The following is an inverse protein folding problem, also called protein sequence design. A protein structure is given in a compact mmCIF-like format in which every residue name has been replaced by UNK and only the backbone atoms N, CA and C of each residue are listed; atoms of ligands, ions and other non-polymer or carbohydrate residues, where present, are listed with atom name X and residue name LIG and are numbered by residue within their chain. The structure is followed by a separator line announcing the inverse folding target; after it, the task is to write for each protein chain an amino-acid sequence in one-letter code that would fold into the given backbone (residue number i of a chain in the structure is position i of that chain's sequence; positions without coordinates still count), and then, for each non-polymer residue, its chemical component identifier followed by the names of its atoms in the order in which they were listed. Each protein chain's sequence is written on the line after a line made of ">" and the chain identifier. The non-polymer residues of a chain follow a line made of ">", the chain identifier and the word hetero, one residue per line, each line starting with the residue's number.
data_IF_695432453311
#
_entry.id   IF_695432453311
#
_cell.length_a   1.000
_cell.length_b   1.000
_cell.length_c   1.000
_cell.angle_alpha   90.00
_cell.angle_beta   90.00
_cell.angle_gamma   90.00
#
_symmetry.space_group_name_H-M   'P 1'
#
loop_
_entity.id
_entity.type
_entity.pdbx_description
1 polymer ?
#
# COMPACT_ATOMS: atom_id res chain seq x y z
N UNK A 1 2.77 -24.66 1.07
CA UNK A 1 4.32 -25.81 0.81
C UNK A 1 5.09 -25.86 1.82
N UNK A 2 5.65 -24.77 2.69
CA UNK A 2 6.62 -24.68 3.31
C UNK A 2 5.67 -24.18 5.25
N UNK A 3 4.32 -25.26 5.64
CA UNK A 3 4.20 -25.42 6.38
C UNK A 3 4.44 -26.63 7.12
N UNK A 4 5.64 -27.87 7.14
CA UNK A 4 6.40 -28.42 7.67
C UNK A 4 6.08 -27.94 9.32
N UNK A 5 5.38 -28.30 9.98
CA UNK A 5 5.37 -28.87 11.60
C UNK A 5 5.78 -30.24 11.34
N UNK A 6 6.55 -30.67 12.88
CA UNK A 6 6.01 -31.62 13.31
C UNK A 6 4.38 -31.98 13.84
N UNK A 7 4.38 -33.38 13.93
CA UNK A 7 3.06 -33.33 14.21
C UNK A 7 3.27 -32.91 16.14
N UNK A 8 4.10 -32.58 16.92
CA UNK A 8 5.12 -32.53 18.12
C UNK A 8 5.16 -31.26 18.44
N UNK A 9 5.19 -30.16 17.45
CA UNK A 9 5.99 -28.91 17.89
C UNK A 9 5.24 -28.33 18.97
N UNK A 10 5.74 -27.86 19.75
CA UNK A 10 5.08 -26.75 20.72
C UNK A 10 4.56 -25.57 20.28
N UNK A 11 4.96 -24.91 19.22
CA UNK A 11 4.39 -23.79 18.33
C UNK A 11 3.03 -23.89 17.50
N UNK A 12 2.14 -23.36 18.21
CA UNK A 12 0.53 -23.33 17.31
C UNK A 12 0.94 -23.16 15.71
N UNK A 13 0.11 -23.70 15.08
CA UNK A 13 0.04 -23.78 13.38
C UNK A 13 0.37 -22.10 12.58
N UNK A 14 -0.58 -21.55 13.62
CA UNK A 14 -0.53 -20.08 13.41
C UNK A 14 0.72 -19.25 13.30
N UNK A 15 1.81 -19.88 14.20
CA UNK A 15 2.71 -19.27 14.52
C UNK A 15 4.17 -20.05 14.26
N UNK A 16 3.65 -20.68 13.27
CA UNK A 16 4.63 -21.58 12.36
C UNK A 16 5.95 -20.71 12.03
N UNK A 17 6.79 -20.96 12.11
CA UNK A 17 7.97 -20.61 11.20
C UNK A 17 8.88 -22.01 10.51
N UNK A 18 10.16 -20.72 9.98
CA UNK A 18 11.03 -21.59 8.92
C UNK A 18 12.45 -21.64 9.28
N UNK A 19 13.44 -22.42 9.19
CA UNK A 19 14.58 -22.03 10.24
C UNK A 19 15.76 -22.91 8.81
N UNK A 20 16.98 -22.69 8.71
CA UNK A 20 17.83 -23.58 8.15
C UNK A 20 17.81 -23.38 6.71
N UNK A 21 17.95 -24.69 6.17
CA UNK A 21 17.69 -24.52 4.73
C UNK A 21 16.36 -24.56 4.13
N UNK A 22 15.88 -24.46 4.84
CA UNK A 22 13.42 -24.10 4.53
C UNK A 22 13.78 -22.36 4.53
N UNK A 23 14.59 -21.95 5.16
CA UNK A 23 14.44 -20.63 5.32
C UNK A 23 15.19 -19.68 3.82
N UNK A 24 16.28 -20.18 4.03
CA UNK A 24 17.05 -20.09 2.78
C UNK A 24 16.00 -20.28 1.35
N UNK A 25 15.52 -21.59 1.23
CA UNK A 25 14.86 -21.39 0.18
C UNK A 25 13.33 -20.95 0.10
N UNK A 26 12.98 -19.94 0.79
CA UNK A 26 12.06 -19.48 1.43
C UNK A 26 12.15 -18.26 0.58
N UNK A 27 13.13 -17.69 1.18
CA UNK A 27 13.87 -16.08 1.06
C UNK A 27 14.15 -16.16 -0.76
N UNK A 28 15.08 -17.62 -1.69
CA UNK A 28 15.09 -17.62 -2.75
C UNK A 28 14.27 -17.70 -3.83
N UNK A 29 13.16 -18.17 -3.09
CA UNK A 29 11.71 -18.27 -3.77
C UNK A 29 10.45 -16.83 -3.83
N UNK A 30 11.14 -16.20 -3.05
CA UNK A 30 10.81 -14.84 -2.40
C UNK A 30 11.05 -13.39 -3.45
N UNK A 31 12.45 -13.55 -3.58
CA UNK A 31 13.39 -12.86 -4.65
C UNK A 31 12.77 -12.99 -5.71
N UNK A 32 12.25 -14.39 -6.35
CA UNK A 32 11.77 -14.64 -7.44
C UNK A 32 10.45 -13.90 -7.72
N UNK A 33 9.46 -14.19 -6.80
CA UNK A 33 8.26 -13.90 -6.76
C UNK A 33 8.64 -11.88 -6.48
N UNK A 34 9.09 -11.58 -5.95
CA UNK A 34 9.07 -9.93 -5.68
C UNK A 34 9.56 -9.26 -6.90
N UNK A 35 10.28 -9.85 -7.54
CA UNK A 35 11.72 -9.32 -9.12
C UNK A 35 10.18 -10.00 -9.70
N UNK A 36 9.48 -11.14 -10.38
CA UNK A 36 7.91 -10.94 -11.19
C UNK A 36 7.54 -9.83 -11.08
N UNK A 37 6.71 -9.64 -9.41
CA UNK A 37 5.85 -8.27 -9.32
C UNK A 37 6.40 -7.25 -9.58
N UNK A 38 7.91 -6.74 -9.42
CA UNK A 38 8.21 -5.49 -9.84
C UNK A 38 8.13 -5.56 -11.57
N UNK A 39 8.38 -6.42 -12.12
CA UNK A 39 8.57 -6.32 -13.76
C UNK A 39 6.93 -6.50 -14.38
N UNK A 40 6.41 -6.74 -13.60
CA UNK A 40 4.90 -6.65 -14.20
C UNK A 40 3.96 -5.33 -14.13
N UNK A 41 4.74 -4.72 -12.84
CA UNK A 41 4.46 -3.14 -12.41
C UNK A 41 5.11 -2.75 -13.68
N UNK A 42 6.12 -2.91 -13.73
CA UNK A 42 7.06 -1.98 -15.01
C UNK A 42 6.19 -2.11 -16.17
N UNK A 43 5.53 -3.56 -16.36
CA UNK A 43 4.66 -3.81 -17.76
C UNK A 43 3.53 -3.03 -18.24
N UNK A 44 2.70 -2.98 -16.82
CA UNK A 44 1.56 -2.20 -16.68
C UNK A 44 1.89 -0.86 -16.61
N UNK A 45 2.62 -0.40 -15.95
CA UNK A 45 3.14 1.64 -16.36
C UNK A 45 3.77 1.85 -17.73
N UNK A 46 4.52 0.77 -18.43
CA UNK A 46 5.04 1.42 -19.93
C UNK A 46 3.68 1.53 -20.58
N UNK A 47 2.82 0.01 -20.55
CA UNK A 47 1.51 0.19 -20.90
C UNK A 47 0.70 1.05 -21.17
N UNK A 48 0.34 1.71 -19.73
CA UNK A 48 -0.90 3.13 -19.45
C UNK A 48 0.56 3.78 -20.06
N UNK A 49 1.66 4.46 -19.89
CA UNK A 49 2.43 5.55 -20.45
C UNK A 49 2.16 5.59 -21.48
N UNK A 50 2.73 4.24 -22.45
CA UNK A 50 2.59 4.43 -24.18
C UNK A 50 0.68 4.72 -24.67
N UNK A 51 0.24 4.04 -23.78
CA UNK A 51 -1.30 4.24 -25.01
C UNK A 51 -1.83 5.25 -24.20
N UNK A 52 -1.20 5.94 -23.14
CA UNK A 52 -2.46 7.95 -23.13
C UNK A 52 -0.80 8.45 -23.56
N UNK A 53 -0.08 8.40 -24.00
CA UNK A 53 0.94 9.44 -24.74
C UNK A 53 2.08 10.13 -24.21
N UNK A 54 1.88 10.07 -22.82
CA UNK A 54 2.36 10.68 -21.50
C UNK A 54 3.91 10.45 -21.53
N UNK A 55 4.40 11.62 -21.17
CA UNK A 55 6.01 12.26 -21.10
C UNK A 55 6.44 11.46 -19.78
N UNK A 56 7.12 10.68 -19.42
CA UNK A 56 7.49 10.33 -18.13
C UNK A 56 8.30 11.65 -17.57
N UNK A 57 8.31 12.22 -16.60
CA UNK A 57 9.43 13.06 -15.93
C UNK A 57 10.47 11.83 -14.95
N UNK A 58 9.51 11.84 -14.27
CA UNK A 58 9.75 10.61 -12.81
C UNK A 58 8.99 9.05 -12.83
N UNK A 59 10.13 8.21 -12.11
CA UNK A 59 9.60 7.12 -11.94
C UNK A 59 9.99 6.45 -10.57
N UNK A 60 9.19 5.98 -10.08
CA UNK A 60 9.74 5.59 -8.50
C UNK A 60 8.19 4.03 -8.09
N UNK A 61 9.03 3.06 -7.68
CA UNK A 61 8.30 2.13 -7.05
C UNK A 61 7.97 2.16 -5.10
N UNK A 62 6.80 2.27 -4.84
CA UNK A 62 6.53 1.80 -3.30
C UNK A 62 5.79 0.39 -3.30
N UNK A 63 5.85 -0.43 -2.14
CA UNK A 63 5.65 -1.57 -1.90
C UNK A 63 5.61 -2.05 0.04
N UNK A 64 4.65 -2.16 -0.06
CA UNK A 64 3.85 -2.43 1.29
C UNK A 64 3.74 -4.51 2.26
N UNK A 65 4.10 -4.81 0.77
CA UNK A 65 3.81 -6.15 1.32
C UNK A 65 5.26 -7.07 0.88
N UNK A 66 6.46 -7.12 1.36
CA UNK A 66 7.56 -7.91 0.97
C UNK A 66 8.79 -8.05 2.06
N UNK A 67 9.86 -8.77 1.63
CA UNK A 67 10.78 -8.93 2.58
C UNK A 67 11.98 -8.06 2.23
N UNK A 68 12.43 -7.04 2.50
CA UNK A 68 13.56 -7.06 2.40
C UNK A 68 14.64 -7.86 2.34
N UNK A 69 15.11 -8.21 2.06
CA UNK A 69 16.09 -9.62 1.96
C UNK A 69 17.52 -8.80 2.17
N UNK A 70 18.63 -7.64 1.84
CA UNK A 70 19.23 -6.94 2.35
C UNK A 70 19.36 -6.78 3.67
N UNK A 71 18.08 -5.92 3.73
CA UNK A 71 18.40 -5.49 5.24
C UNK A 71 17.43 -6.56 6.32
N UNK A 72 17.09 -7.78 5.41
CA UNK A 72 16.32 -8.56 6.62
C UNK A 72 15.13 -8.37 7.37
N UNK A 73 14.49 -7.54 6.53
CA UNK A 73 13.39 -6.68 7.12
C UNK A 73 12.19 -6.79 6.46
N UNK A 74 11.01 -7.99 7.22
CA UNK A 74 9.41 -7.90 6.89
C UNK A 74 9.00 -6.58 7.04
N UNK A 75 8.01 -6.28 5.90
CA UNK A 75 7.69 -5.49 5.97
C UNK A 75 5.77 -5.87 5.40
N UNK A 76 4.87 -5.62 6.15
CA UNK A 76 3.58 -5.63 5.89
C UNK A 76 2.56 -4.58 6.38
N UNK A 77 1.96 -4.04 5.17
CA UNK A 77 1.01 -2.66 5.90
C UNK A 77 2.32 -1.69 5.83
N UNK A 78 2.96 -1.73 5.65
CA UNK A 78 4.12 -0.27 5.85
C UNK A 78 5.10 -0.88 4.30
N UNK A 79 5.79 0.49 4.30
CA UNK A 79 6.63 1.16 3.65
C UNK A 79 8.18 0.97 3.56
N UNK A 80 9.41 1.09 3.07
CA UNK A 80 10.65 1.01 2.98
C UNK A 80 10.66 2.98 3.13
N UNK A 81 11.20 3.47 4.56
CA UNK A 81 11.68 4.66 4.09
C UNK A 81 12.81 5.15 5.10
N UNK A 82 14.01 4.28 4.18
CA UNK A 82 14.91 4.41 4.19
C UNK A 82 15.38 6.40 4.58
N UNK A 83 16.88 6.77 4.49
CA UNK A 83 17.15 8.00 4.37
C UNK A 83 17.54 8.72 3.30
N UNK A 84 16.70 9.23 2.74
CA UNK A 84 16.56 9.91 1.61
C UNK A 84 15.86 8.88 0.27
N UNK A 85 15.21 8.38 0.54
CA UNK A 85 14.58 7.16 0.18
C UNK A 85 12.84 7.65 -0.78
N UNK A 86 12.37 7.70 -1.70
CA UNK A 86 11.26 8.23 -2.41
C UNK A 86 10.04 7.30 -2.14
N UNK A 87 8.96 7.75 -1.63
CA UNK A 87 8.26 6.94 -1.14
C UNK A 87 6.40 7.74 -1.40
N UNK A 88 5.64 6.90 -1.63
CA UNK A 88 4.05 7.62 -1.87
C UNK A 88 3.41 6.93 -0.25
N UNK A 89 2.55 7.45 0.59
CA UNK A 89 1.22 7.27 1.20
C UNK A 89 0.32 7.49 0.72
N UNK A 90 -0.98 6.83 -0.06
CA UNK A 90 -2.37 7.45 -0.35
C UNK A 90 -2.95 7.39 0.99
N UNK A 91 -3.51 8.50 0.81
CA UNK A 91 -4.70 8.68 1.92
C UNK A 91 -6.05 7.66 1.57
N UNK A 92 -6.36 8.93 0.57
CA UNK A 92 -8.02 8.45 -0.59
C UNK A 92 -8.39 9.11 -1.41
N UNK A 93 -9.49 8.40 -1.98
CA UNK A 93 -9.65 8.53 -3.51
C UNK A 93 -10.01 10.21 -3.56
N UNK A 94 -10.29 11.02 -2.22
CA UNK A 94 -10.54 12.74 -2.41
C UNK A 94 -9.25 13.51 -1.97
N UNK A 95 -8.53 12.92 -0.92
CA UNK A 95 -7.50 13.69 -0.63
C UNK A 95 -6.08 13.47 -0.84
N UNK A 96 -6.22 12.16 -1.90
CA UNK A 96 -4.71 12.37 -2.75
C UNK A 96 -3.60 11.20 -2.19
N UNK A 97 -2.49 11.61 -2.14
CA UNK A 97 -1.63 10.91 -1.31
C UNK A 97 -0.61 11.57 -1.41
N UNK A 98 0.12 11.26 -0.40
CA UNK A 98 1.74 12.36 0.25
C UNK A 98 3.09 12.00 -0.30
N UNK A 99 3.22 12.85 -1.20
CA UNK A 99 4.84 12.23 -1.53
C UNK A 99 6.20 12.47 -0.73
N UNK A 100 6.48 11.98 -0.26
CA UNK A 100 8.03 11.56 1.07
C UNK A 100 9.26 11.49 0.66
N UNK A 101 9.76 11.77 1.69
CA UNK A 101 11.53 11.25 1.09
C UNK A 101 11.56 10.57 3.31
N UNK A 102 12.30 9.55 2.91
CA UNK A 102 12.38 8.51 3.98
C UNK A 102 13.83 9.56 4.89
N UNK A 103 13.19 9.14 6.59
CA UNK A 103 14.49 9.97 7.50
C UNK A 103 15.43 8.92 7.73
N UNK A 104 14.99 7.62 7.16
CA UNK A 104 15.81 6.51 7.90
C UNK A 104 15.54 5.96 9.22
N UNK A 105 14.37 6.14 10.08
CA UNK A 105 14.63 6.19 11.50
C UNK A 105 14.44 4.83 11.82
N UNK A 106 15.79 3.99 12.62
CA UNK A 106 15.75 3.14 13.17
C UNK A 106 14.51 2.63 14.20
N UNK A 107 13.73 3.65 14.90
CA UNK A 107 12.71 3.14 16.14
C UNK A 107 11.73 2.82 15.09
N UNK A 108 11.10 2.99 13.94
CA UNK A 108 10.61 2.59 12.95
C UNK A 108 10.63 1.77 12.20
N UNK A 109 12.08 0.81 12.70
CA UNK A 109 12.42 0.16 11.74
C UNK A 109 12.82 0.48 9.93
N UNK A 110 12.99 1.68 9.89
CA UNK A 110 13.72 2.17 8.03
C UNK A 110 12.17 2.10 7.61
N UNK A 111 10.69 2.53 8.55
CA UNK A 111 9.74 2.40 7.56
C UNK A 111 8.51 3.63 7.39
N UNK A 112 7.87 3.45 7.00
CA UNK A 112 6.66 4.42 7.16
C UNK A 112 5.37 3.78 6.46
N UNK A 113 4.11 3.90 7.03
CA UNK A 113 2.67 3.44 6.93
C UNK A 113 2.37 3.55 5.05
N UNK A 114 1.91 2.49 4.97
CA UNK A 114 1.88 2.66 3.06
C UNK A 114 0.49 2.79 3.02
N UNK A 115 -0.36 4.14 3.62
CA UNK A 115 -1.08 4.48 3.45
C UNK A 115 -1.95 4.98 4.70
N UNK A 116 -2.98 5.72 4.69
CA UNK A 116 -3.81 6.40 6.06
C UNK A 116 -4.57 5.44 6.63
N UNK A 117 -4.59 3.75 6.80
CA UNK A 117 -5.48 3.14 7.28
C UNK A 117 -7.12 3.21 7.39
N UNK A 118 -7.63 2.26 7.77
CA UNK A 118 -9.40 2.26 7.84
C UNK A 118 -9.72 2.28 9.10
N UNK A 119 -10.67 3.39 9.39
CA UNK A 119 -11.25 3.65 10.76
C UNK A 119 -11.93 2.32 10.61
N UNK A 120 -12.74 1.42 9.44
CA UNK A 120 -13.81 0.06 9.96
C UNK A 120 -13.59 -0.81 8.67
N UNK A 121 -13.57 -1.93 9.08
CA UNK A 121 -13.40 -3.13 8.03
C UNK A 121 -14.21 -2.24 6.59
N UNK A 122 -14.26 -3.24 5.55
CA UNK A 122 -14.80 -3.06 4.48
C UNK A 122 -16.30 -3.56 4.42
N UNK A 123 -16.96 -4.46 4.95
CA UNK A 123 -18.17 -4.65 5.56
C UNK A 123 -18.86 -3.81 6.01
N UNK A 124 -18.24 -2.96 7.10
CA UNK A 124 -18.63 -2.09 7.74
C UNK A 124 -19.21 -1.02 7.34
N UNK A 125 -18.11 -0.83 6.52
CA UNK A 125 -18.28 0.59 5.60
C UNK A 125 -19.21 0.73 4.47
N UNK A 126 -19.29 -0.86 4.10
CA UNK A 126 -20.71 -0.89 2.94
C UNK A 126 -22.27 -1.14 3.60
N UNK A 127 -21.96 -0.59 5.18
CA UNK A 127 -23.63 -0.78 5.79
C UNK A 127 -23.51 0.36 6.57
N UNK A 128 -22.37 1.38 7.06
CA UNK A 128 -22.44 2.46 7.56
C UNK A 128 -22.61 3.61 6.53
N UNK A 129 -22.09 3.92 5.19
CA UNK A 129 -22.39 5.03 4.67
C UNK A 129 -22.98 4.59 3.37
N UNK A 130 -23.78 5.16 2.58
CA UNK A 130 -24.34 5.51 1.22
C UNK A 130 -23.72 6.43 0.33
N UNK A 131 -24.38 5.50 -1.00
CA UNK A 131 -23.90 6.29 -2.63
C UNK A 131 -24.06 7.36 -2.55
N UNK A 132 -24.90 8.30 -1.87
CA UNK A 132 -25.40 9.61 -1.57
C UNK A 132 -24.36 9.97 -1.16
N UNK A 133 -24.20 9.71 0.39
CA UNK A 133 -22.92 10.57 0.54
C UNK A 133 -21.70 10.51 -0.14
N UNK A 134 -21.59 8.94 -0.62
CA UNK A 134 -19.74 8.74 -0.95
C UNK A 134 -19.81 10.12 -2.65
N UNK A 135 -20.88 10.39 -3.14
CA UNK A 135 -20.98 11.28 -4.22
C UNK A 135 -20.40 12.30 -3.37
N UNK A 136 -21.37 13.04 -2.36
CA UNK A 136 -20.87 14.08 -1.37
C UNK A 136 -19.43 14.40 -1.55
N UNK A 137 -18.84 13.29 -0.98
CA UNK A 137 -17.43 13.65 -0.39
C UNK A 137 -16.95 13.54 -1.88
N UNK A 138 -16.86 13.18 -3.17
CA UNK A 138 -16.22 13.61 -4.02
C UNK A 138 -16.36 14.47 -5.01
N UNK A 139 -17.30 15.72 -4.68
CA UNK A 139 -17.60 16.56 -5.29
C UNK A 139 -16.16 17.22 -5.88
N UNK A 140 -16.19 17.52 -6.84
CA UNK A 140 -14.78 18.42 -7.33
C UNK A 140 -14.03 17.22 -7.71
N UNK A 141 -14.03 16.08 -7.82
CA UNK A 141 -13.06 15.06 -8.03
C UNK A 141 -13.90 14.34 -9.46
N UNK A 142 -13.57 14.11 -10.45
CA UNK A 142 -14.11 13.39 -11.49
C UNK A 142 -13.39 11.45 -10.82
N UNK A 143 -14.74 10.77 -11.46
CA UNK A 143 -14.56 9.59 -10.89
C UNK A 143 -15.62 8.83 -11.92
N UNK A 144 -15.63 7.69 -12.84
CA UNK A 144 -16.44 6.65 -12.91
C UNK A 144 -17.20 5.84 -11.79
N UNK A 145 -16.48 5.85 -10.39
CA UNK A 145 -16.10 4.38 -9.95
C UNK A 145 -16.35 4.58 -8.26
N UNK A 146 -18.02 5.77 -8.05
CA UNK A 146 -18.70 5.99 -7.51
C UNK A 146 -19.97 5.16 -7.26
N UNK A 147 -20.25 3.85 -6.89
CA UNK A 147 -21.32 2.95 -6.64
C UNK A 147 -21.21 2.07 -5.28
N UNK A 148 -22.07 1.14 -5.57
CA UNK A 148 -22.50 -0.01 -4.44
C UNK A 148 -21.28 -0.80 -4.27
N UNK A 149 -20.68 -0.84 -5.18
CA UNK A 149 -19.41 -1.60 -5.25
C UNK A 149 -18.19 -1.49 -4.50
N UNK A 150 -18.20 -0.40 -4.66
CA UNK A 150 -16.52 0.63 -4.18
C UNK A 150 -17.08 1.27 -3.00
N UNK A 151 -18.63 1.42 -2.74
CA UNK A 151 -18.84 1.84 -0.99
C UNK A 151 -17.62 1.58 0.19
N UNK A 152 -17.03 0.72 0.08
CA UNK A 152 -16.02 0.35 1.25
C UNK A 152 -14.57 1.56 0.99
N UNK A 153 -14.44 1.99 -0.33
CA UNK A 153 -13.71 2.57 -1.01
C UNK A 153 -13.69 4.42 -0.68
N UNK A 154 -15.16 4.61 -0.06
CA UNK A 154 -15.46 5.87 0.34
C UNK A 154 -14.18 6.66 1.33
N UNK A 155 -14.00 8.23 1.30
CA UNK A 155 -13.10 8.37 2.15
C UNK A 155 -13.35 8.53 3.40
N UNK A 156 -14.97 8.47 3.81
CA UNK A 156 -14.88 8.42 4.86
C UNK A 156 -14.40 7.04 5.96
N UNK A 157 -14.31 6.43 5.46
CA UNK A 157 -14.00 4.90 5.98
C UNK A 157 -12.03 4.67 6.05
N UNK A 158 -11.74 6.08 6.00
CA UNK A 158 -10.39 6.12 6.05
C UNK A 158 -9.84 7.27 7.11
N UNK A 159 -8.83 7.10 7.65
CA UNK A 159 -7.98 8.41 8.80
C UNK A 159 -8.18 9.60 7.92
N UNK A 160 -8.15 10.53 8.78
CA UNK A 160 -8.29 12.04 7.99
C UNK A 160 -6.55 12.32 7.30
N UNK A 161 -6.50 12.58 6.37
CA UNK A 161 -5.24 13.50 6.20
C UNK A 161 -3.77 14.30 7.34
N UNK A 162 -4.74 14.98 8.06
CA UNK A 162 -4.10 15.52 9.37
C UNK A 162 -3.64 14.36 10.31
N UNK A 163 -4.31 13.37 10.45
CA UNK A 163 -4.16 12.64 11.47
C UNK A 163 -2.46 11.83 11.05
N UNK A 164 -2.72 11.50 9.92
CA UNK A 164 -1.50 11.22 9.14
C UNK A 164 -0.54 11.81 9.02
N UNK A 165 -0.69 13.19 9.00
CA UNK A 165 0.68 14.17 8.68
C UNK A 165 1.32 14.16 9.90
N UNK A 166 0.44 14.33 11.38
CA UNK A 166 0.96 14.90 12.68
C UNK A 166 1.82 13.51 13.35
N UNK A 167 1.45 11.99 12.63
CA UNK A 167 2.01 11.10 13.36
C UNK A 167 3.45 10.66 12.38
N UNK A 168 3.30 11.04 11.06
CA UNK A 168 4.43 10.75 10.44
C UNK A 168 5.82 10.98 10.20
N UNK A 169 6.11 12.24 11.23
CA UNK A 169 6.45 12.84 10.70
C UNK A 169 8.68 12.51 11.19
N UNK A 170 8.22 11.36 12.26
CA UNK A 170 9.61 10.93 12.98
C UNK A 170 9.92 9.76 11.69
N UNK A 171 9.53 9.49 11.11
CA UNK A 171 9.73 8.32 9.39
C UNK A 171 10.04 9.25 8.04
N UNK A 172 8.97 10.33 8.29
CA UNK A 172 9.37 10.23 6.17
C UNK A 172 9.63 12.39 6.49
N UNK A 173 9.76 13.00 5.96
CA UNK A 173 9.47 14.59 5.59
C UNK A 173 8.23 14.65 3.84
N UNK A 174 7.15 14.81 4.54
CA UNK A 174 5.85 15.35 3.43
C UNK A 174 6.78 16.25 2.80
N UNK A 175 7.22 16.16 1.52
CA UNK A 175 7.78 16.85 0.52
C UNK A 175 6.25 17.86 -0.41
N UNK A 176 5.09 16.94 -0.95
CA UNK A 176 4.57 17.45 -1.46
C UNK A 176 2.81 16.31 -0.94
N UNK A 177 1.70 16.98 -1.58
CA UNK A 177 0.47 15.92 -1.61
C UNK A 177 -0.37 16.54 -3.32
N UNK A 178 -0.38 15.19 -3.93
CA UNK A 178 -0.07 14.96 -4.86
C UNK A 178 -2.33 14.77 -4.62
N UNK A 179 -2.91 15.80 -5.46
CA UNK A 179 -4.25 15.89 -5.64
C UNK A 179 -4.80 14.95 -6.46
N UNK A 180 -6.15 14.18 -6.63
CA UNK A 180 -6.53 13.62 -7.62
C UNK A 180 -7.20 14.14 -8.83
N UNK A 181 -6.80 13.96 -9.82
CA UNK A 181 -8.28 15.05 -10.88
C UNK A 181 -8.77 14.02 -11.53
N UNK A 182 -8.54 12.14 -11.50
CA UNK A 182 -8.88 11.18 -11.82
C UNK A 182 -8.72 10.48 -10.70
N UNK A 183 -9.96 9.59 -10.57
CA UNK A 183 -10.03 8.52 -9.50
C UNK A 183 -10.73 6.75 -10.45
N UNK A 184 -10.00 5.86 -10.76
CA UNK A 184 -10.56 4.66 -11.44
C UNK A 184 -9.88 3.75 -10.24
N UNK A 185 -11.76 3.04 -9.53
CA UNK A 185 -11.42 1.48 -8.96
C UNK A 185 -12.01 0.89 -9.82
N UNK A 186 -11.35 -0.90 -10.14
CA UNK A 186 -12.08 -1.60 -10.38
C UNK A 186 -12.80 -2.27 -9.66
N UNK A 187 -14.24 -1.90 -10.12
CA UNK A 187 -16.12 -2.62 -9.30
C UNK A 187 -15.87 -3.98 -9.87
N UNK A 188 -16.19 -5.16 -9.20
CA UNK A 188 -17.11 -6.16 -9.77
C UNK A 188 -17.78 -5.81 -10.71
N UNK A 189 -18.12 -6.23 -11.90
CA UNK A 189 -18.99 -6.05 -12.97
C UNK A 189 -20.32 -6.45 -12.39
N UNK A 190 -21.16 -5.89 -12.31
CA UNK A 190 -22.69 -6.00 -11.99
C UNK A 190 -23.19 -7.10 -13.40
#
# INVERSE_FOLDING_TARGET
>A
MYKRQSKHSPVPKSLAYVEGELFEQYLHDMKIAQRFAGLNRQAMMDTIVKGMGFHVIEQFTTIHNYIDVDNMILRKGSVSAQTGERLLIPINMRDGSLLCTGKGNPDWNFSAPHGAGRLMSRSAAKEAFTVSEFKKQMAGIYTTSVGRSTLDECPMAYKGMDDIVGNIEPAVTVDAIIKPIYNFKAGDED
#
